data_IF_062972722680
#
_entry.id   IF_062972722680
#
_cell.length_a   1.000
_cell.length_b   1.000
_cell.length_c   1.000
_cell.angle_alpha   90.00
_cell.angle_beta   90.00
_cell.angle_gamma   90.00
#
_symmetry.space_group_name_H-M   'P 1'
#
loop_
_entity.id
_entity.type
_entity.pdbx_description
1 polymer ?
#
# COMPACT_ATOMS: atom_id res chain seq x y z
N UNK A 1 -1.81 17.77 62.40
CA UNK A 1 -1.68 15.71 62.78
C UNK A 1 -2.10 15.05 60.95
N UNK A 2 -1.60 14.64 60.74
CA UNK A 2 -2.04 14.05 59.14
C UNK A 2 -3.35 13.47 59.17
N UNK A 3 -4.39 13.42 58.47
CA UNK A 3 -4.47 12.36 57.05
C UNK A 3 -5.34 12.96 56.02
N UNK A 4 -5.00 12.15 55.17
CA UNK A 4 -4.85 11.84 53.68
C UNK A 4 -6.05 10.44 53.25
N UNK A 5 -6.65 10.98 52.53
CA UNK A 5 -7.52 9.64 52.07
C UNK A 5 -8.76 10.05 50.58
N UNK A 6 -7.23 9.35 49.64
CA UNK A 6 -8.58 9.34 48.55
C UNK A 6 -9.92 8.59 48.27
N UNK A 7 -10.25 8.69 47.62
CA UNK A 7 -11.53 7.90 46.99
C UNK A 7 -11.45 7.81 45.56
N UNK A 8 -11.16 7.41 44.71
CA UNK A 8 -11.01 6.78 43.18
C UNK A 8 -12.37 5.95 43.13
N UNK A 9 -12.89 6.51 42.00
CA UNK A 9 -13.57 5.24 41.14
C UNK A 9 -14.99 5.40 41.46
N UNK A 10 -15.99 5.36 40.15
CA UNK A 10 -17.13 4.15 39.50
C UNK A 10 -17.49 5.48 38.07
N UNK A 11 -17.07 5.05 37.27
CA UNK A 11 -17.52 5.77 36.09
C UNK A 11 -18.46 4.29 35.22
N UNK A 12 -19.64 3.45 35.83
CA UNK A 12 -19.80 2.28 35.50
C UNK A 12 -20.13 2.10 34.28
N UNK A 13 -19.63 1.25 33.24
CA UNK A 13 -19.74 1.07 31.94
C UNK A 13 -21.33 0.74 31.42
N UNK A 14 -21.71 2.05 30.80
CA UNK A 14 -23.01 1.81 30.22
C UNK A 14 -23.03 2.18 28.55
N UNK A 15 -22.49 0.67 27.79
CA UNK A 15 -22.80 0.86 26.24
C UNK A 15 -23.84 0.08 26.14
N UNK A 16 -24.19 0.09 26.13
CA UNK A 16 -25.73 -0.55 25.39
C UNK A 16 -26.00 -1.12 24.19
N UNK A 17 -26.27 -2.57 24.26
CA UNK A 17 -26.30 -2.94 22.75
C UNK A 17 -26.96 -1.88 21.92
N UNK A 18 -27.04 -1.76 19.97
CA UNK A 18 -26.98 -2.03 19.24
C UNK A 18 -26.33 -1.15 18.24
N UNK A 19 -25.85 -2.09 16.95
CA UNK A 19 -25.20 -1.39 15.66
C UNK A 19 -23.47 -1.72 16.46
N UNK A 20 -22.74 -2.58 15.91
CA UNK A 20 -21.67 -2.77 15.15
C UNK A 20 -21.00 -1.33 15.16
N UNK A 21 -19.23 -2.08 15.87
CA UNK A 21 -18.41 -1.77 15.67
C UNK A 21 -17.72 -0.86 16.79
N UNK A 22 -16.94 -1.62 18.10
CA UNK A 22 -16.26 -0.67 18.61
C UNK A 22 -14.61 -0.55 17.35
N UNK A 23 -14.31 0.08 17.13
CA UNK A 23 -12.97 0.45 16.79
C UNK A 23 -12.18 0.80 17.77
N UNK A 24 -11.83 -0.14 18.05
CA UNK A 24 -10.22 -0.38 19.04
C UNK A 24 -9.01 0.43 18.95
N UNK A 25 -9.47 2.15 18.81
CA UNK A 25 -8.20 3.37 18.87
C UNK A 25 -7.56 3.11 20.13
N UNK A 26 -6.49 2.92 20.56
CA UNK A 26 -5.34 3.24 20.98
C UNK A 26 -4.18 2.84 21.65
N UNK A 27 -3.55 1.46 21.07
CA UNK A 27 -1.89 1.16 21.38
C UNK A 27 -1.79 0.90 20.00
N UNK A 28 -1.67 1.38 18.72
CA UNK A 28 -1.02 1.04 17.62
C UNK A 28 -0.13 1.96 16.99
N UNK A 29 1.45 1.10 17.82
CA UNK A 29 2.52 1.77 16.94
C UNK A 29 2.46 1.15 15.62
N UNK A 30 2.18 1.57 14.64
CA UNK A 30 1.48 1.97 13.51
C UNK A 30 2.42 0.41 12.60
N UNK A 31 1.88 -0.30 12.64
CA UNK A 31 2.79 -1.82 11.95
C UNK A 31 1.53 -2.58 10.63
N UNK A 32 1.77 -1.94 9.63
CA UNK A 32 0.58 -2.37 9.02
C UNK A 32 0.85 -3.37 8.34
N UNK A 33 -0.41 -4.52 8.17
CA UNK A 33 -0.69 -5.69 7.67
C UNK A 33 -0.82 -5.84 6.58
N UNK A 34 -0.70 -6.86 5.61
CA UNK A 34 -1.29 -7.46 4.58
C UNK A 34 -2.66 -7.62 4.94
N UNK A 35 -4.30 -7.59 4.33
CA UNK A 35 -5.44 -7.71 5.32
C UNK A 35 -6.21 -8.23 3.53
N UNK A 36 -6.64 -9.20 3.96
CA UNK A 36 -7.87 -9.59 2.72
C UNK A 36 -7.71 -10.60 1.78
N UNK A 37 -8.03 -10.93 1.40
CA UNK A 37 -7.98 -11.86 0.18
C UNK A 37 -7.17 -10.95 -1.30
N UNK A 38 -6.58 -12.27 -2.15
CA UNK A 38 -5.91 -11.25 -3.24
C UNK A 38 -6.77 -10.49 -4.30
N UNK A 39 -6.52 -9.69 -4.78
CA UNK A 39 -7.08 -8.84 -5.56
C UNK A 39 -6.80 -7.64 -6.20
N UNK A 40 -6.83 -7.41 -7.73
CA UNK A 40 -6.21 -6.57 -8.52
C UNK A 40 -7.94 -5.33 -8.98
N UNK A 41 -8.80 -5.59 -7.91
CA UNK A 41 -10.06 -4.12 -8.57
C UNK A 41 -9.29 -3.44 -9.02
N UNK A 42 -9.97 -2.81 -10.20
CA UNK A 42 -9.38 -1.35 -10.47
C UNK A 42 -8.36 -1.77 -11.69
N UNK A 43 -7.92 -2.93 -12.00
CA UNK A 43 -7.35 -3.11 -12.62
C UNK A 43 -7.48 -4.36 -14.03
N UNK A 44 -7.16 -4.01 -15.36
CA UNK A 44 -7.88 -4.47 -16.24
C UNK A 44 -6.48 -5.61 -17.06
N UNK A 45 -6.94 -6.68 -17.24
CA UNK A 45 -5.85 -7.46 -18.47
C UNK A 45 -5.57 -7.15 -19.00
N UNK A 46 -4.73 -6.61 -20.17
CA UNK A 46 -4.53 -5.90 -21.46
C UNK A 46 -2.81 -5.41 -22.14
N UNK A 47 -2.48 -6.64 -22.30
CA UNK A 47 -1.12 -6.45 -23.00
C UNK A 47 -0.55 -5.03 -23.55
N UNK A 48 -1.54 -4.53 -24.68
CA UNK A 48 -1.16 -3.70 -24.99
C UNK A 48 -1.21 -2.48 -25.08
N UNK A 49 -1.76 -1.94 -23.66
CA UNK A 49 -1.60 -1.29 -22.58
C UNK A 49 -0.72 -1.05 -22.01
N UNK A 50 -0.25 -1.64 -21.20
CA UNK A 50 0.93 -2.42 -20.43
C UNK A 50 2.32 -2.12 -21.25
N UNK A 51 2.27 -2.84 -22.70
CA UNK A 51 3.50 -2.46 -23.45
C UNK A 51 3.54 -0.65 -23.89
N UNK A 52 2.25 -0.10 -24.14
CA UNK A 52 2.19 1.11 -24.76
C UNK A 52 3.01 2.12 -23.27
N UNK A 53 2.65 1.87 -22.03
CA UNK A 53 2.78 2.98 -21.02
C UNK A 53 4.23 2.44 -20.30
N UNK A 54 4.93 1.14 -20.23
CA UNK A 54 5.79 0.78 -20.03
C UNK A 54 7.11 0.63 -20.40
N UNK A 55 6.69 0.30 -21.98
CA UNK A 55 7.57 -0.12 -22.57
C UNK A 55 7.98 0.70 -23.54
N UNK A 56 6.77 1.15 -24.53
CA UNK A 56 6.58 2.23 -26.17
C UNK A 56 6.64 3.58 -25.46
N UNK A 57 6.63 3.99 -24.44
CA UNK A 57 6.47 5.33 -23.90
C UNK A 57 5.06 6.17 -25.22
N UNK A 58 4.12 5.38 -25.30
CA UNK A 58 2.82 5.88 -26.36
C UNK A 58 2.05 5.55 -25.79
N UNK A 59 1.70 6.30 -24.38
CA UNK A 59 0.05 5.72 -23.82
C UNK A 59 -1.09 6.42 -24.47
N UNK A 60 -2.00 5.66 -24.06
CA UNK A 60 -3.49 6.00 -24.84
C UNK A 60 -4.09 6.78 -23.97
N UNK A 61 -4.18 7.28 -23.10
CA UNK A 61 -4.39 8.65 -21.95
C UNK A 61 -2.83 9.61 -21.51
N UNK A 62 -2.97 10.36 -21.73
CA UNK A 62 -1.83 11.22 -20.94
C UNK A 62 -2.34 11.83 -20.13
N UNK A 63 -1.85 10.53 -18.86
CA UNK A 63 -2.29 10.87 -17.55
C UNK A 63 -0.73 10.06 -17.28
N UNK A 64 -0.58 10.93 -15.78
CA UNK A 64 0.57 10.40 -14.85
C UNK A 64 0.45 8.88 -14.46
N UNK A 65 1.48 7.87 -14.82
CA UNK A 65 1.43 6.75 -14.42
C UNK A 65 2.48 6.15 -13.24
N UNK A 66 2.12 4.81 -13.13
CA UNK A 66 3.25 4.24 -12.42
C UNK A 66 3.64 2.66 -13.25
N UNK A 67 4.35 1.91 -13.62
CA UNK A 67 5.07 1.37 -13.71
C UNK A 67 5.53 -0.29 -12.69
N UNK A 68 4.77 -1.04 -12.62
CA UNK A 68 5.24 -1.97 -12.03
C UNK A 68 6.13 -3.76 -12.16
N UNK A 69 6.89 -3.44 -11.56
CA UNK A 69 7.62 -5.57 -12.00
C UNK A 69 7.41 -6.03 -10.65
N UNK A 70 7.44 -7.33 -10.73
CA UNK A 70 7.78 -8.00 -9.60
C UNK A 70 7.63 -9.82 -10.24
N UNK A 71 8.52 -10.56 -9.24
CA UNK A 71 7.98 -12.07 -9.76
C UNK A 71 7.10 -12.67 -9.64
N UNK A 72 6.20 -13.36 -10.21
CA UNK A 72 4.99 -14.41 -10.25
C UNK A 72 3.79 -13.50 -10.70
N UNK A 73 2.74 -13.46 -10.45
CA UNK A 73 1.82 -13.38 -10.45
C UNK A 73 1.16 -12.43 -9.50
N UNK A 74 0.85 -10.54 -9.97
CA UNK A 74 0.36 -9.78 -8.93
C UNK A 74 -1.01 -10.01 -8.57
N UNK A 75 -2.21 -10.84 -9.41
CA UNK A 75 -3.20 -11.51 -8.70
C UNK A 75 -3.52 -11.63 -7.92
N UNK A 76 -2.10 -12.89 -7.46
CA UNK A 76 -2.18 -13.35 -6.00
C UNK A 76 -1.76 -12.80 -5.32
N UNK A 77 -1.09 -11.92 -5.04
CA UNK A 77 0.17 -10.96 -4.50
C UNK A 77 -0.44 -9.89 -3.76
N UNK A 78 -1.66 -8.80 -4.58
CA UNK A 78 -1.91 -7.51 -4.58
C UNK A 78 -3.51 -7.93 -3.65
N UNK A 79 -2.94 -7.21 -2.54
CA UNK A 79 -4.19 -6.75 -1.44
C UNK A 79 -4.32 -5.70 -1.14
N UNK A 80 -5.86 -5.36 -0.52
CA UNK A 80 -6.53 -3.89 0.04
C UNK A 80 -5.83 -2.94 -1.56
N UNK A 81 -6.45 -3.07 -2.74
CA UNK A 81 -6.61 -2.35 -3.48
C UNK A 81 -7.70 -1.07 -3.55
N UNK A 82 -6.61 0.52 -3.07
CA UNK A 82 -7.56 1.71 -3.31
C UNK A 82 -7.54 2.14 -4.39
N UNK A 83 -8.85 2.62 -5.02
CA UNK A 83 -8.45 3.90 -5.86
C UNK A 83 -8.11 3.45 -6.96
N UNK A 84 -7.38 1.92 -7.06
CA UNK A 84 -6.52 1.53 -8.32
C UNK A 84 -7.46 1.98 -9.88
N UNK A 85 -7.05 2.34 -10.80
CA UNK A 85 -7.07 2.34 -12.21
C UNK A 85 -6.18 2.44 -13.22
N UNK A 86 -5.74 0.85 -13.78
CA UNK A 86 -4.92 0.74 -15.02
C UNK A 86 -4.45 -0.93 -15.67
N UNK A 87 -3.51 -1.45 -16.06
CA UNK A 87 -3.79 -2.67 -16.81
C UNK A 87 -2.75 -3.57 -16.47
N UNK A 88 -3.12 -4.63 -16.60
CA UNK A 88 -1.87 -6.00 -15.67
C UNK A 88 -1.40 -6.45 -17.56
N UNK A 89 -0.61 -7.35 -17.48
CA UNK A 89 0.15 -8.12 -18.48
C UNK A 89 -0.56 -9.67 -18.28
N UNK A 90 -0.35 -10.23 -19.12
CA UNK A 90 -1.19 -11.54 -19.42
C UNK A 90 -0.35 -12.94 -18.05
N UNK A 91 0.67 -12.72 -18.08
CA UNK A 91 1.25 -13.25 -17.24
C UNK A 91 1.40 -12.76 -15.44
N UNK A 92 0.60 -11.61 -15.06
CA UNK A 92 0.74 -10.59 -14.01
C UNK A 92 2.15 -9.97 -13.41
N UNK A 93 3.05 -10.49 -14.19
CA UNK A 93 4.39 -10.19 -13.94
C UNK A 93 4.51 -8.26 -13.66
N UNK A 94 4.14 -8.17 -14.96
CA UNK A 94 3.83 -6.28 -15.02
C UNK A 94 2.98 -5.92 -15.02
N UNK A 95 2.31 -4.40 -14.64
CA UNK A 95 1.28 -4.03 -14.67
C UNK A 95 1.71 -2.64 -14.03
N UNK A 96 0.63 -1.89 -14.77
CA UNK A 96 0.95 -0.10 -14.93
C UNK A 96 -0.54 0.38 -14.02
N UNK A 97 -0.28 1.53 -12.92
CA UNK A 97 -1.22 2.24 -12.19
C UNK A 97 -1.41 3.77 -13.39
N UNK A 98 -2.55 3.94 -13.25
CA UNK A 98 -2.35 4.89 -13.66
C UNK A 98 -3.15 6.12 -13.04
N UNK A 99 -2.61 7.53 -12.22
CA UNK A 99 -2.85 8.78 -11.55
C UNK A 99 -4.73 8.80 -11.62
N UNK A 100 -5.36 8.49 -10.50
CA UNK A 100 -6.24 9.05 -10.16
C UNK A 100 -6.38 10.14 -9.01
N UNK A 101 -7.81 10.65 -9.02
CA UNK A 101 -8.20 11.95 -8.26
C UNK A 101 -8.00 11.15 -6.55
N UNK A 102 -7.68 11.50 -5.82
CA UNK A 102 -7.64 11.05 -4.40
C UNK A 102 -6.10 10.17 -4.13
N UNK A 103 -6.15 9.31 -2.63
CA UNK A 103 -5.26 8.71 -2.32
C UNK A 103 -5.57 7.02 -3.66
N UNK A 104 -4.03 6.78 -3.50
CA UNK A 104 -4.25 5.30 -4.41
C UNK A 104 -3.10 4.61 -3.72
N UNK A 105 -3.28 3.26 -3.50
CA UNK A 105 -2.38 2.23 -2.42
C UNK A 105 -2.71 0.85 -2.92
N UNK A 106 -1.97 -0.17 -2.34
CA UNK A 106 -2.21 -1.21 -2.40
C UNK A 106 -1.30 -2.17 -1.56
N UNK A 107 -1.56 -3.39 -1.22
CA UNK A 107 -0.13 -4.21 -0.58
C UNK A 107 -0.05 -5.35 -1.47
N UNK A 108 1.44 -6.06 -1.12
CA UNK A 108 1.44 -7.22 -1.24
C UNK A 108 1.86 -7.61 -0.34
N UNK A 109 2.39 -8.95 0.11
CA UNK A 109 2.66 -9.73 0.91
C UNK A 109 3.56 -9.34 1.88
N UNK A 110 4.89 -8.16 1.29
CA UNK A 110 5.92 -8.33 2.01
C UNK A 110 6.03 -5.99 1.98
N UNK A 111 5.37 -5.52 0.99
CA UNK A 111 5.14 -4.24 0.97
C UNK A 111 3.85 -3.65 0.85
N UNK A 112 3.69 -2.44 0.85
CA UNK A 112 2.51 -1.41 0.85
C UNK A 112 3.33 -0.67 0.06
N UNK A 113 2.13 -0.30 -1.18
CA UNK A 113 2.67 0.69 -2.10
C UNK A 113 1.49 1.71 -2.18
N UNK A 114 1.99 3.08 -1.88
CA UNK A 114 0.85 4.60 -2.06
C UNK A 114 1.22 5.20 -2.77
N UNK A 115 0.40 5.75 -3.96
CA UNK A 115 0.74 6.24 -5.26
C UNK A 115 0.43 8.10 -4.69
N UNK A 116 0.70 9.08 -4.78
CA UNK A 116 0.51 10.34 -4.85
C UNK A 116 0.93 11.30 -6.10
N UNK A 117 0.23 12.11 -6.69
CA UNK A 117 0.26 12.96 -7.39
C UNK A 117 1.13 13.96 -6.53
N UNK A 118 2.36 14.44 -7.80
CA UNK A 118 3.36 15.72 -7.19
C UNK A 118 2.63 16.75 -7.62
N UNK A 119 2.59 17.75 -7.10
CA UNK A 119 2.26 19.19 -7.33
C UNK A 119 3.24 19.88 -8.01
N UNK A 120 4.91 19.40 -7.63
CA UNK A 120 6.24 19.94 -8.30
C UNK A 120 6.55 19.90 -9.81
N UNK A 121 5.87 18.42 -10.17
CA UNK A 121 6.80 17.92 -11.32
C UNK A 121 5.22 17.57 -12.51
N UNK A 122 5.30 18.01 -13.67
CA UNK A 122 3.85 17.60 -14.30
C UNK A 122 4.11 16.44 -15.03
N UNK A 123 3.33 15.43 -14.89
CA UNK A 123 3.28 14.36 -15.29
C UNK A 123 4.17 13.29 -14.54
N UNK A 124 4.33 13.49 -13.20
CA UNK A 124 5.00 12.15 -12.35
C UNK A 124 4.14 11.60 -11.39
N UNK A 125 4.05 10.43 -11.02
CA UNK A 125 3.82 10.05 -9.93
C UNK A 125 4.76 9.84 -8.35
N UNK A 126 4.62 10.26 -7.47
CA UNK A 126 5.22 10.06 -6.44
C UNK A 126 4.81 8.66 -5.81
N UNK A 127 5.70 7.19 -5.64
CA UNK A 127 5.39 6.35 -5.33
C UNK A 127 6.41 5.69 -3.85
N UNK A 128 5.46 5.92 -2.57
CA UNK A 128 6.24 4.81 -2.04
C UNK A 128 5.78 4.16 -1.43
N UNK A 129 7.00 3.11 -1.09
CA UNK A 129 7.15 1.75 -0.89
C UNK A 129 7.53 1.54 0.86
N UNK A 130 6.68 1.08 1.25
CA UNK A 130 6.85 1.12 2.71
C UNK A 130 6.69 -0.76 2.92
N UNK A 131 7.97 -1.30 3.61
CA UNK A 131 8.41 -2.46 3.91
C UNK A 131 7.72 -3.14 5.12
N UNK A 132 7.57 -4.74 5.16
CA UNK A 132 7.28 -5.21 6.42
C UNK A 132 8.81 -5.31 7.41
N UNK A 133 8.81 -5.03 8.18
CA UNK A 133 9.74 -5.57 9.37
C UNK A 133 10.77 -6.63 8.92
N UNK A 134 11.51 -6.79 8.54
CA UNK A 134 12.57 -7.58 8.49
C UNK A 134 13.22 -7.52 9.77
N UNK A 135 13.22 -8.81 10.30
CA UNK A 135 14.11 -9.25 11.54
C UNK A 135 13.65 -10.35 12.76
N UNK A 136 14.31 -10.43 13.67
CA UNK A 136 14.05 -12.05 14.29
C UNK A 136 12.61 -12.02 14.79
N UNK A 137 12.15 -13.36 15.17
CA UNK A 137 11.30 -13.51 15.95
C UNK A 137 10.91 -12.96 17.53
N UNK A 138 9.64 -12.96 18.02
CA UNK A 138 9.54 -12.64 19.38
C UNK A 138 10.51 -11.70 20.46
N UNK A 139 11.32 -13.28 20.18
CA UNK A 139 12.18 -13.65 21.15
C UNK A 139 14.03 -13.53 21.28
N UNK A 140 14.23 -12.67 20.18
CA UNK A 140 15.91 -12.23 20.18
C UNK A 140 15.74 -10.59 20.35
N UNK A 141 16.94 -10.16 21.18
CA UNK A 141 16.89 -8.62 20.97
C UNK A 141 17.73 -8.32 19.44
N UNK A 142 16.96 -8.61 18.75
CA UNK A 142 17.16 -7.52 17.45
C UNK A 142 16.46 -6.40 16.93
N UNK A 143 17.26 -5.18 16.19
CA UNK A 143 16.48 -4.21 15.78
C UNK A 143 15.57 -4.35 14.92
N UNK A 144 14.41 -4.37 15.09
CA UNK A 144 13.31 -4.37 13.60
C UNK A 144 13.72 -3.47 12.72
N UNK A 145 13.97 -3.76 11.52
CA UNK A 145 14.15 -2.72 10.24
C UNK A 145 13.14 -2.38 9.21
N UNK A 146 12.67 -1.35 9.10
CA UNK A 146 11.46 -0.92 8.10
C UNK A 146 11.86 -0.17 7.05
N UNK A 147 12.06 -0.94 6.04
CA UNK A 147 12.93 -0.58 4.87
C UNK A 147 11.46 0.55 4.61
N UNK A 148 11.90 1.62 4.18
CA UNK A 148 10.99 2.35 3.41
C UNK A 148 11.88 3.37 1.85
N UNK A 149 11.13 3.38 1.07
CA UNK A 149 11.56 3.97 -0.02
C UNK A 149 10.39 4.67 -1.33
N UNK A 150 11.22 6.05 -1.12
CA UNK A 150 10.37 6.46 -2.49
C UNK A 150 11.25 6.74 -3.60
N UNK A 151 10.41 7.06 -4.62
CA UNK A 151 10.61 6.94 -6.13
C UNK A 151 9.72 7.63 -7.12
N UNK A 152 10.15 8.07 -8.02
CA UNK A 152 9.56 9.20 -8.84
C UNK A 152 9.22 8.24 -10.11
N UNK A 153 8.02 8.16 -10.64
CA UNK A 153 7.16 7.27 -11.87
C UNK A 153 7.02 8.82 -12.95
N UNK A 154 8.30 8.12 -13.73
CA UNK A 154 7.96 9.48 -14.56
C UNK A 154 7.94 8.76 -16.21
N UNK A 155 7.29 9.37 -17.42
CA UNK A 155 7.64 8.80 -18.36
C UNK A 155 8.47 8.52 -18.60
N UNK A 156 9.22 7.54 -19.47
CA UNK A 156 10.66 7.05 -19.64
C UNK A 156 11.06 6.21 -18.57
N UNK A 157 11.12 6.29 -17.57
CA UNK A 157 12.24 5.94 -16.26
C UNK A 157 11.70 4.38 -16.06
N UNK A 158 12.17 3.29 -15.77
CA UNK A 158 12.31 2.15 -15.72
C UNK A 158 11.23 2.04 -14.85
N UNK A 159 10.06 0.12 -15.16
CA UNK A 159 9.26 0.22 -13.98
C UNK A 159 9.87 -0.31 -12.91
N UNK A 160 9.01 -0.11 -11.74
CA UNK A 160 9.65 -0.07 -10.22
C UNK A 160 9.65 -1.64 -9.61
N UNK A 161 10.69 -1.99 -9.39
CA UNK A 161 10.62 -3.66 -9.12
C UNK A 161 9.72 -3.85 -7.55
N UNK A 162 8.98 -4.75 -7.35
CA UNK A 162 8.67 -4.48 -6.17
C UNK A 162 9.12 -6.02 -5.39
N UNK A 163 9.50 -6.10 -4.28
CA UNK A 163 10.14 -6.85 -3.41
C UNK A 163 9.61 -8.47 -3.71
N UNK A 164 9.82 -9.33 -3.77
CA UNK A 164 9.61 -10.84 -3.30
C UNK A 164 9.29 -11.52 -2.19
N UNK A 165 8.26 -11.90 -2.18
CA UNK A 165 7.88 -12.88 -1.01
C UNK A 165 9.18 -14.15 -0.61
N UNK A 166 9.47 -14.06 0.73
CA UNK A 166 10.39 -15.04 1.05
C UNK A 166 9.93 -16.25 0.70
#
# INVERSE_FOLDING_TARGET
MFFRTAALAAFALVCIAQTGRCDDSSTDSGFWKPTGAPSTTGLKVDSNQVMAYCFSNKPTEKVPFACFTLKGDIRQRMRSPQNLKGYISPGGETFVVLAQVGGQSFTTEVERVTLTDRDDQSNCLHVKLDGLPQGAAEDEMGQTFFPSYDRDACPGKPAIHLQDAP
#
